data_IF_085472630191
#
_entry.id   IF_085472630191
#
_cell.length_a   1.000
_cell.length_b   1.000
_cell.length_c   1.000
_cell.angle_alpha   90.00
_cell.angle_beta   90.00
_cell.angle_gamma   90.00
#
_symmetry.space_group_name_H-M   'P 1'
#
loop_
_entity.id
_entity.type
_entity.pdbx_description
1 polymer ?
#
# COMPACT_ATOMS: atom_id res chain seq x y z
N UNK A 1 -27.45 -42.45 -43.92
CA UNK A 1 -26.60 -42.63 -44.32
C UNK A 1 -25.22 -42.00 -43.93
N UNK A 2 -24.05 -42.50 -43.50
CA UNK A 2 -23.20 -43.03 -44.34
C UNK A 2 -22.84 -42.18 -45.18
N UNK A 3 -21.40 -41.33 -45.30
CA UNK A 3 -20.03 -41.89 -45.29
C UNK A 3 -19.15 -41.60 -44.71
N UNK A 4 -17.95 -42.11 -43.89
CA UNK A 4 -16.70 -41.88 -44.07
C UNK A 4 -15.79 -40.96 -44.82
N UNK A 5 -14.79 -40.79 -44.11
CA UNK A 5 -13.09 -41.21 -43.66
C UNK A 5 -12.67 -40.35 -45.22
N UNK A 6 -11.41 -40.10 -44.71
CA UNK A 6 -10.22 -40.22 -45.21
C UNK A 6 -9.21 -39.22 -44.56
N UNK A 7 -8.09 -40.18 -44.24
CA UNK A 7 -6.76 -39.46 -43.33
C UNK A 7 -6.15 -40.19 -44.60
N UNK A 8 -4.47 -39.57 -44.43
CA UNK A 8 -3.33 -40.37 -45.29
C UNK A 8 -2.27 -39.31 -45.26
N UNK A 9 -0.83 -39.49 -45.48
CA UNK A 9 -0.52 -39.23 -44.38
C UNK A 9 0.91 -38.45 -44.10
N UNK A 10 2.11 -38.10 -43.52
CA UNK A 10 3.23 -38.15 -43.20
C UNK A 10 4.63 -37.58 -44.25
N UNK A 11 4.82 -36.53 -43.62
CA UNK A 11 6.89 -36.59 -44.00
C UNK A 11 7.41 -36.13 -43.35
N UNK A 12 8.27 -36.84 -42.33
CA UNK A 12 9.35 -36.82 -41.40
C UNK A 12 10.94 -36.01 -41.86
N UNK A 13 11.49 -35.97 -41.47
CA UNK A 13 12.21 -34.57 -41.74
C UNK A 13 13.67 -35.60 -42.20
N UNK A 14 15.08 -34.94 -42.92
CA UNK A 14 16.28 -35.37 -43.16
C UNK A 14 17.12 -34.82 -41.71
N UNK A 15 17.79 -35.77 -41.19
CA UNK A 15 19.16 -35.26 -40.63
C UNK A 15 20.61 -35.60 -41.35
N UNK A 16 21.37 -34.47 -41.10
CA UNK A 16 23.08 -34.06 -41.52
C UNK A 16 23.28 -33.22 -41.65
N UNK A 17 24.67 -32.97 -41.09
CA UNK A 17 25.28 -33.24 -40.54
C UNK A 17 26.72 -31.78 -40.43
N UNK A 18 27.70 -32.24 -39.61
CA UNK A 18 28.45 -31.37 -39.52
C UNK A 18 30.05 -30.57 -40.44
N UNK A 19 30.22 -29.57 -39.75
CA UNK A 19 31.61 -28.96 -40.20
C UNK A 19 32.14 -28.12 -38.92
N UNK A 20 33.67 -28.76 -38.55
CA UNK A 20 34.35 -28.18 -37.71
C UNK A 20 35.49 -27.77 -38.95
N UNK A 21 35.90 -26.63 -38.91
CA UNK A 21 37.59 -26.26 -39.07
C UNK A 21 38.11 -25.01 -37.30
N UNK A 22 39.28 -25.22 -37.37
CA UNK A 22 39.70 -24.78 -36.05
C UNK A 22 40.86 -23.68 -36.33
N UNK A 23 41.41 -22.76 -35.55
CA UNK A 23 41.95 -22.47 -34.80
C UNK A 23 43.28 -21.71 -35.28
N UNK A 24 44.63 -21.33 -35.15
CA UNK A 24 44.92 -20.70 -33.35
C UNK A 24 45.62 -18.80 -33.26
N UNK A 25 45.78 -18.56 -32.42
CA UNK A 25 47.04 -17.94 -32.36
C UNK A 25 47.15 -16.24 -32.80
N UNK A 26 47.51 -15.48 -31.95
CA UNK A 26 48.50 -15.19 -30.25
C UNK A 26 48.37 -13.76 -29.69
N UNK A 27 48.72 -14.14 -28.48
CA UNK A 27 49.25 -12.38 -28.01
C UNK A 27 51.12 -12.94 -27.82
N UNK A 28 51.39 -12.14 -27.31
CA UNK A 28 51.34 -11.35 -26.44
C UNK A 28 52.44 -9.87 -26.18
N UNK A 29 52.49 -8.68 -25.23
CA UNK A 29 53.27 -8.10 -24.56
C UNK A 29 53.02 -7.45 -23.10
N UNK A 30 53.52 -7.65 -22.28
CA UNK A 30 53.83 -6.85 -21.33
C UNK A 30 54.51 -4.89 -20.96
N UNK A 31 54.29 -4.67 -19.97
CA UNK A 31 54.91 -3.10 -19.50
C UNK A 31 54.35 -1.85 -19.94
N UNK A 32 54.26 -0.85 -19.28
CA UNK A 32 55.44 -0.83 -17.62
C UNK A 32 54.55 0.05 -16.73
N UNK A 33 54.71 -0.51 -15.02
CA UNK A 33 54.82 0.70 -14.22
C UNK A 33 56.08 2.32 -13.96
N UNK A 34 55.55 3.10 -13.67
CA UNK A 34 56.12 4.20 -13.07
C UNK A 34 55.07 4.76 -12.14
N UNK A 35 56.18 5.39 -11.23
CA UNK A 35 55.74 6.43 -9.79
C UNK A 35 56.37 7.10 -9.13
N UNK A 36 55.92 8.12 -8.69
CA UNK A 36 56.79 9.18 -7.55
C UNK A 36 58.22 9.83 -8.33
N UNK A 37 58.52 11.27 -7.79
CA UNK A 37 57.93 11.93 -6.67
C UNK A 37 57.59 13.52 -6.88
N UNK A 38 57.13 14.20 -6.09
CA UNK A 38 56.87 15.55 -6.00
C UNK A 38 58.48 16.76 -5.44
N UNK A 39 58.02 17.99 -5.31
CA UNK A 39 59.08 18.38 -4.80
C UNK A 39 58.26 19.69 -3.78
N UNK A 40 59.62 20.11 -3.07
CA UNK A 40 59.12 21.02 -1.65
C UNK A 40 58.91 22.68 -2.04
N UNK A 41 58.77 22.89 -0.74
CA UNK A 41 58.73 24.65 -0.76
C UNK A 41 59.71 25.45 -0.36
N UNK A 42 59.58 26.85 -0.34
CA UNK A 42 60.79 27.84 -0.05
C UNK A 42 60.19 28.69 0.49
N UNK A 43 61.12 29.71 1.28
CA UNK A 43 60.45 30.12 2.87
C UNK A 43 60.96 31.70 2.85
N UNK A 44 60.27 32.58 3.77
CA UNK A 44 60.67 33.89 4.45
C UNK A 44 61.47 34.98 4.19
N UNK A 45 61.93 36.16 4.22
CA UNK A 45 61.74 36.69 5.50
C UNK A 45 60.67 38.03 5.00
N UNK A 46 60.37 38.70 6.50
CA UNK A 46 61.10 38.75 7.46
C UNK A 46 61.22 40.36 8.11
N UNK A 47 60.67 41.55 8.72
CA UNK A 47 60.78 43.00 9.16
C UNK A 47 60.49 43.21 10.51
N UNK A 48 61.35 43.72 11.38
CA UNK A 48 60.76 44.63 12.63
C UNK A 48 61.11 45.56 12.91
N UNK A 49 60.19 46.93 13.89
CA UNK A 49 59.29 46.87 14.80
C UNK A 49 58.61 48.26 15.70
N UNK A 50 58.30 48.68 16.67
CA UNK A 50 58.15 47.57 17.73
C UNK A 50 57.02 48.03 18.79
N UNK A 51 57.29 47.95 19.57
CA UNK A 51 56.35 48.42 21.04
C UNK A 51 55.02 49.30 21.38
N UNK A 52 54.40 48.90 22.00
CA UNK A 52 53.73 49.79 22.52
C UNK A 52 52.65 49.36 23.89
N UNK A 53 52.85 49.40 25.09
CA UNK A 53 52.20 48.26 26.31
C UNK A 53 50.56 49.50 26.41
N UNK A 54 49.53 48.63 26.51
CA UNK A 54 48.34 49.25 27.30
C UNK A 54 47.51 48.14 28.02
N UNK A 55 47.36 48.07 29.18
CA UNK A 55 46.45 47.47 29.85
C UNK A 55 45.04 47.55 29.59
N UNK A 56 43.97 46.56 29.28
CA UNK A 56 42.52 46.97 29.50
C UNK A 56 41.44 45.56 29.16
N UNK A 57 40.92 45.33 30.56
CA UNK A 57 40.00 44.34 30.38
C UNK A 57 39.10 43.98 29.00
N UNK A 58 39.28 42.71 28.26
CA UNK A 58 38.17 42.51 28.07
C UNK A 58 36.87 41.88 27.94
N UNK A 59 35.66 42.62 27.52
CA UNK A 59 34.20 42.00 27.75
C UNK A 59 34.02 40.42 27.26
N UNK A 60 33.28 39.84 28.13
CA UNK A 60 32.40 38.52 27.37
C UNK A 60 31.35 38.84 26.17
N UNK A 61 31.48 38.20 24.98
CA UNK A 61 30.95 38.01 24.02
C UNK A 61 29.73 37.82 24.63
N UNK A 62 27.92 38.54 24.57
CA UNK A 62 26.65 38.66 25.35
C UNK A 62 26.39 37.27 24.26
N UNK A 63 25.60 36.21 24.96
CA UNK A 63 25.13 35.06 24.52
C UNK A 63 24.16 34.61 23.24
N UNK A 64 24.07 34.21 22.00
CA UNK A 64 23.15 34.86 20.92
C UNK A 64 21.70 34.68 21.60
N UNK A 65 20.93 34.78 20.97
CA UNK A 65 19.44 35.12 21.36
C UNK A 65 19.08 33.98 20.26
N UNK A 66 17.68 33.01 20.72
CA UNK A 66 17.38 31.82 19.96
C UNK A 66 16.83 32.15 18.97
N UNK A 67 17.34 31.38 17.80
CA UNK A 67 16.46 31.09 16.85
C UNK A 67 15.10 30.67 16.77
N UNK A 68 14.03 30.85 16.32
CA UNK A 68 12.21 30.94 15.78
C UNK A 68 12.50 29.18 15.64
N UNK A 69 11.96 28.76 16.91
CA UNK A 69 11.96 27.24 16.62
C UNK A 69 11.27 26.34 15.71
N UNK A 70 11.35 25.67 15.36
CA UNK A 70 11.06 24.42 14.53
C UNK A 70 9.87 24.07 15.10
N UNK A 71 8.72 23.85 14.54
CA UNK A 71 7.31 23.26 14.98
C UNK A 71 7.67 21.66 15.53
N UNK A 72 7.54 22.10 16.99
CA UNK A 72 7.84 21.04 18.03
C UNK A 72 6.95 19.50 17.52
N UNK A 73 7.76 18.65 17.20
CA UNK A 73 7.37 17.17 16.25
C UNK A 73 6.51 16.63 17.84
N UNK A 74 5.69 16.65 18.07
CA UNK A 74 4.56 15.92 19.08
C UNK A 74 4.32 14.74 18.65
N UNK A 75 5.59 13.84 18.87
CA UNK A 75 5.16 12.36 18.92
C UNK A 75 4.00 12.27 19.76
N UNK A 76 3.24 11.01 19.07
CA UNK A 76 2.12 10.55 19.42
C UNK A 76 2.55 9.73 21.22
N UNK A 77 2.36 10.01 22.40
CA UNK A 77 2.62 9.13 23.26
C UNK A 77 2.18 7.44 22.86
N UNK A 78 3.03 6.61 23.25
CA UNK A 78 2.17 5.10 23.01
C UNK A 78 1.29 4.87 23.96
N UNK A 79 0.09 4.53 23.43
CA UNK A 79 -1.27 4.31 24.45
C UNK A 79 -1.29 2.79 24.46
N UNK A 80 -0.93 2.25 25.96
CA UNK A 80 -0.49 0.95 26.59
C UNK A 80 -1.91 0.33 26.70
N UNK A 81 -1.98 -1.26 25.79
CA UNK A 81 -3.35 -1.81 25.95
C UNK A 81 -3.75 -1.61 26.91
N UNK A 82 -5.03 -1.67 27.87
CA UNK A 82 -5.82 -1.93 28.66
C UNK A 82 -5.95 -2.94 29.25
N UNK A 83 -5.41 -3.70 30.30
CA UNK A 83 -5.94 -4.77 30.63
C UNK A 83 -7.71 -5.58 30.57
N UNK A 84 -7.66 -6.41 30.02
CA UNK A 84 -9.28 -7.07 29.90
C UNK A 84 -8.96 -8.66 30.36
N UNK A 85 -10.96 -9.06 31.18
CA UNK A 85 -10.66 -10.34 31.55
C UNK A 85 -11.99 -10.85 30.54
N UNK A 86 -11.90 -12.70 30.98
CA UNK A 86 -12.89 -13.24 29.94
C UNK A 86 -12.13 -13.49 28.81
N UNK A 87 -12.57 -14.69 28.24
CA UNK A 87 -12.04 -15.51 27.22
C UNK A 87 -11.62 -14.77 25.76
N UNK A 88 -10.65 -15.29 25.33
CA UNK A 88 -10.76 -15.05 24.23
C UNK A 88 -11.72 -15.55 22.76
N UNK A 89 -12.10 -14.44 21.94
CA UNK A 89 -12.56 -14.83 20.90
C UNK A 89 -12.45 -16.25 19.92
N UNK A 90 -13.51 -17.35 19.74
CA UNK A 90 -13.05 -18.08 18.52
C UNK A 90 -12.41 -17.63 17.53
N UNK A 91 -11.52 -18.47 16.47
CA UNK A 91 -10.80 -18.69 15.79
C UNK A 91 -10.59 -18.75 14.31
N UNK A 92 -10.61 -18.34 13.28
CA UNK A 92 -10.56 -18.76 11.90
C UNK A 92 -8.86 -18.45 11.31
N UNK A 93 -8.07 -19.22 11.06
CA UNK A 93 -6.70 -19.11 11.22
C UNK A 93 -5.71 -19.83 10.47
N UNK A 94 -5.08 -20.44 9.47
CA UNK A 94 -4.99 -18.88 8.38
C UNK A 94 -6.29 -18.94 7.38
N UNK A 95 -6.82 -17.89 7.25
CA UNK A 95 -7.72 -17.57 5.97
C UNK A 95 -7.10 -16.82 5.00
N UNK A 96 -6.98 -17.46 3.23
CA UNK A 96 -6.97 -16.76 2.39
C UNK A 96 -7.63 -15.97 1.45
N UNK A 97 -8.08 -14.67 1.77
CA UNK A 97 -9.11 -14.07 0.41
C UNK A 97 -8.47 -13.97 -0.33
N UNK A 98 -8.96 -13.93 -1.52
CA UNK A 98 -8.53 -13.80 -2.93
C UNK A 98 -10.04 -13.31 -3.87
N UNK A 99 -9.15 -12.23 -4.54
CA UNK A 99 -9.55 -11.42 -5.65
C UNK A 99 -9.00 -11.52 -6.71
N UNK A 100 -9.66 -12.52 -7.70
CA UNK A 100 -9.40 -12.89 -9.32
C UNK A 100 -9.69 -12.06 -10.03
N UNK A 101 -10.08 -10.74 -9.80
CA UNK A 101 -11.10 -9.73 -11.00
C UNK A 101 -12.49 -8.88 -10.32
N UNK A 102 -12.48 -8.02 -10.80
CA UNK A 102 -14.03 -7.59 -10.33
C UNK A 102 -14.16 -6.43 -11.56
N UNK A 103 -15.00 -6.52 -12.38
CA UNK A 103 -15.20 -5.03 -13.27
C UNK A 103 -13.76 -4.30 -13.87
N UNK A 104 -13.64 -3.28 -14.09
CA UNK A 104 -12.40 -2.68 -13.97
C UNK A 104 -11.31 -2.82 -13.58
N UNK A 105 -10.70 -4.40 -13.25
CA UNK A 105 -9.61 -4.76 -12.37
C UNK A 105 -9.72 -5.77 -12.60
N UNK A 106 -8.25 -6.37 -13.31
CA UNK A 106 -7.58 -7.74 -12.98
C UNK A 106 -6.38 -7.71 -13.31
N UNK A 107 -5.28 -8.56 -12.32
CA UNK A 107 -4.50 -8.73 -12.50
C UNK A 107 -4.00 -10.15 -13.89
N UNK A 108 -3.18 -9.81 -14.81
CA UNK A 108 -2.75 -10.20 -15.88
C UNK A 108 -1.85 -11.29 -16.00
N UNK A 109 -0.50 -10.75 -15.69
CA UNK A 109 0.48 -11.81 -15.56
C UNK A 109 1.45 -11.03 -14.61
N UNK A 110 2.05 -11.68 -13.84
CA UNK A 110 3.52 -11.15 -13.01
C UNK A 110 4.35 -12.42 -13.05
N UNK A 111 5.88 -11.60 -12.48
CA UNK A 111 6.66 -12.39 -13.13
C UNK A 111 8.34 -11.47 -13.13
N UNK A 112 9.17 -11.96 -12.93
CA UNK A 112 10.70 -11.03 -13.12
C UNK A 112 10.83 -9.80 -11.97
N UNK A 113 10.06 -9.83 -10.68
CA UNK A 113 9.94 -8.53 -9.75
C UNK A 113 9.11 -7.65 -10.68
N UNK A 114 8.41 -7.92 -11.55
CA UNK A 114 6.97 -7.23 -12.09
C UNK A 114 5.18 -7.74 -11.88
N UNK A 115 4.43 -6.81 -12.32
CA UNK A 115 3.18 -7.34 -12.51
C UNK A 115 2.61 -6.52 -13.21
N UNK A 116 1.78 -7.06 -14.24
CA UNK A 116 0.89 -6.23 -15.44
C UNK A 116 -0.29 -6.31 -14.98
N UNK A 117 -1.19 -5.28 -14.74
CA UNK A 117 -2.53 -5.26 -14.27
C UNK A 117 -3.36 -4.47 -15.38
N UNK A 118 -4.80 -5.07 -15.03
CA UNK A 118 -5.85 -4.15 -15.97
C UNK A 118 -6.13 -3.19 -14.92
N UNK A 119 -6.48 -1.78 -15.49
CA UNK A 119 -7.16 -1.07 -14.82
C UNK A 119 -8.09 0.26 -15.71
N UNK A 120 -9.77 -0.46 -15.76
CA UNK A 120 -10.13 0.50 -16.85
C UNK A 120 -9.72 0.43 -18.30
N UNK A 121 -9.71 1.24 -18.90
CA UNK A 121 -9.28 1.00 -20.68
C UNK A 121 -7.74 0.48 -20.40
N UNK A 122 -6.78 0.44 -19.18
CA UNK A 122 -5.72 0.90 -19.28
C UNK A 122 -4.98 -0.78 -18.49
N UNK A 123 -3.90 -0.73 -19.25
CA UNK A 123 -2.49 -1.69 -18.98
C UNK A 123 -1.42 -1.12 -18.51
N UNK A 124 -1.14 -1.62 -17.61
CA UNK A 124 -0.16 -1.18 -16.77
C UNK A 124 1.01 -1.92 -15.71
N UNK A 125 1.68 -1.60 -16.08
CA UNK A 125 3.04 -2.21 -15.33
C UNK A 125 3.71 -1.16 -14.08
N UNK A 126 4.17 -2.60 -13.08
CA UNK A 126 4.72 -1.51 -11.55
C UNK A 126 5.41 -3.03 -11.30
N UNK A 127 6.45 -2.47 -10.40
CA UNK A 127 7.09 -3.24 -9.20
C UNK A 127 6.36 -4.08 -8.65
N UNK A 128 7.02 -5.51 -7.73
CA UNK A 128 6.39 -6.35 -7.28
C UNK A 128 7.34 -7.39 -6.86
N UNK A 129 8.26 -7.11 -6.08
CA UNK A 129 9.56 -7.38 -5.86
C UNK A 129 9.41 -8.64 -5.55
N UNK A 130 8.28 -9.53 -4.55
CA UNK A 130 7.92 -11.06 -4.43
C UNK A 130 7.45 -11.69 -5.99
N UNK A 131 7.40 -10.99 -6.95
CA UNK A 131 6.90 -11.56 -8.08
C UNK A 131 8.13 -12.75 -8.61
N UNK A 132 8.84 -13.55 -7.92
CA UNK A 132 9.72 -14.58 -8.10
C UNK A 132 9.98 -15.21 -9.57
N UNK A 133 8.94 -15.72 -9.84
CA UNK A 133 8.63 -16.13 -10.99
C UNK A 133 8.77 -15.42 -12.21
N UNK A 134 9.05 -16.47 -13.75
CA UNK A 134 9.40 -15.98 -15.00
C UNK A 134 7.73 -14.97 -15.03
N UNK A 135 7.61 -14.67 -16.30
CA UNK A 135 6.70 -13.62 -16.78
C UNK A 135 6.20 -14.93 -18.03
N UNK A 136 4.66 -14.78 -17.89
CA UNK A 136 3.77 -15.80 -18.79
C UNK A 136 3.63 -15.35 -19.99
N UNK A 137 2.95 -14.51 -19.93
CA UNK A 137 2.46 -13.66 -21.57
C UNK A 137 3.59 -12.55 -22.18
N UNK A 138 4.54 -12.53 -22.46
CA UNK A 138 5.59 -11.52 -23.03
C UNK A 138 4.76 -10.60 -23.93
N UNK A 139 4.08 -10.96 -24.59
CA UNK A 139 3.60 -9.87 -25.84
C UNK A 139 2.80 -9.06 -25.17
N UNK A 140 1.87 -9.40 -24.25
CA UNK A 140 0.84 -8.24 -23.31
C UNK A 140 1.84 -7.19 -22.71
N UNK A 141 3.38 -7.03 -21.88
CA UNK A 141 4.16 -6.55 -21.61
C UNK A 141 4.54 -5.34 -22.27
N UNK A 142 5.04 -6.02 -23.78
CA UNK A 142 5.27 -4.84 -24.62
C UNK A 142 4.09 -3.81 -25.03
N UNK A 143 2.80 -4.23 -25.08
CA UNK A 143 1.73 -3.32 -25.07
C UNK A 143 1.40 -2.67 -23.79
N UNK A 144 2.08 -2.46 -23.05
CA UNK A 144 1.24 -1.37 -21.60
C UNK A 144 0.97 0.20 -21.72
N UNK A 145 -0.33 0.58 -21.87
CA UNK A 145 -0.24 2.16 -21.78
C UNK A 145 0.64 2.79 -20.94
N UNK A 146 0.71 2.07 -19.83
CA UNK A 146 1.71 3.03 -18.60
C UNK A 146 2.99 2.03 -17.63
N UNK A 147 4.08 2.40 -17.64
CA UNK A 147 4.88 1.76 -16.89
C UNK A 147 5.60 2.53 -16.01
N UNK A 148 5.24 2.36 -14.61
CA UNK A 148 6.12 3.21 -13.22
C UNK A 148 7.79 2.59 -13.49
N UNK A 149 8.36 3.09 -12.93
CA UNK A 149 9.77 3.63 -13.27
C UNK A 149 10.24 4.72 -12.21
N UNK A 150 11.75 3.97 -11.26
CA UNK A 150 12.25 4.64 -10.42
C UNK A 150 12.24 4.04 -8.93
N UNK A 151 12.38 4.71 -7.85
CA UNK A 151 12.77 3.90 -6.65
C UNK A 151 11.21 2.91 -6.39
N UNK A 152 11.37 1.46 -6.12
CA UNK A 152 10.32 0.72 -6.03
C UNK A 152 10.03 0.46 -4.58
N UNK A 153 10.50 0.96 -3.38
CA UNK A 153 10.07 1.26 -2.20
C UNK A 153 8.37 1.80 -1.97
N UNK A 154 7.29 1.68 -1.34
CA UNK A 154 6.15 2.17 -1.17
C UNK A 154 5.98 3.14 -1.53
N UNK A 155 6.39 3.81 -0.66
CA UNK A 155 6.73 5.75 -0.68
C UNK A 155 7.97 6.55 -1.44
N UNK A 156 8.10 5.21 -2.89
CA UNK A 156 9.36 5.55 -3.02
C UNK A 156 9.14 6.35 -4.41
N UNK A 157 9.41 7.57 -4.75
CA UNK A 157 9.50 8.55 -5.74
C UNK A 157 10.27 7.78 -7.26
N UNK A 158 8.80 7.87 -8.13
CA UNK A 158 9.07 7.66 -9.69
C UNK A 158 8.63 8.80 -10.40
N UNK A 159 8.34 7.96 -11.71
CA UNK A 159 8.12 8.39 -12.93
C UNK A 159 7.46 7.59 -14.09
N UNK A 160 6.25 7.98 -14.44
CA UNK A 160 5.55 7.13 -15.29
C UNK A 160 6.17 7.40 -16.91
N UNK A 161 5.84 5.93 -17.50
CA UNK A 161 6.68 6.35 -18.73
C UNK A 161 5.47 5.54 -19.09
N UNK A 162 4.62 6.61 -20.94
CA UNK A 162 3.98 6.07 -20.92
C UNK A 162 4.40 5.03 -22.86
N UNK A 163 3.90 4.37 -23.11
CA UNK A 163 4.84 4.01 -24.43
C UNK A 163 4.43 4.42 -25.57
N UNK A 164 3.00 4.43 -25.42
CA UNK A 164 1.81 4.63 -27.22
C UNK A 164 1.87 6.06 -27.25
N UNK A 165 1.60 6.67 -26.27
CA UNK A 165 0.68 7.95 -26.21
C UNK A 165 0.37 8.82 -25.00
N UNK A 166 0.34 10.04 -24.81
CA UNK A 166 0.77 11.06 -23.41
C UNK A 166 -0.58 10.70 -22.87
N UNK A 167 -0.78 9.59 -21.78
CA UNK A 167 -1.90 9.58 -20.91
C UNK A 167 -2.04 11.00 -20.02
N UNK A 168 -3.44 11.53 -19.55
CA UNK A 168 -4.12 12.44 -18.30
C UNK A 168 -3.95 12.06 -17.26
N UNK A 169 -3.73 12.83 -16.33
CA UNK A 169 -3.36 12.12 -15.13
C UNK A 169 -4.42 10.85 -14.41
N UNK A 170 -5.79 11.06 -14.54
CA UNK A 170 -7.07 10.63 -14.10
C UNK A 170 -7.49 9.46 -15.17
N UNK A 171 -8.75 8.56 -14.26
CA UNK A 171 -9.13 8.28 -15.35
C UNK A 171 -10.16 7.43 -14.91
N UNK A 172 -11.42 7.07 -15.41
CA UNK A 172 -12.79 6.52 -14.45
C UNK A 172 -12.47 4.67 -14.54
N UNK A 173 -12.74 4.67 -13.22
CA UNK A 173 -12.59 3.27 -12.75
C UNK A 173 -13.95 3.07 -11.70
N UNK A 174 -14.45 1.86 -11.75
CA UNK A 174 -15.58 1.06 -11.07
C UNK A 174 -15.45 -0.33 -10.95
N UNK A 175 -15.68 -0.41 -9.29
CA UNK A 175 -15.34 -1.96 -8.74
C UNK A 175 -16.58 -1.68 -7.41
N UNK A 176 -17.58 -2.86 -7.05
CA UNK A 176 -18.40 -3.13 -6.86
C UNK A 176 -19.42 -1.92 -7.89
N UNK A 177 -20.18 -0.75 -6.62
CA UNK A 177 -21.04 0.20 -7.09
C UNK A 177 -20.49 1.83 -6.97
N UNK A 178 -19.11 1.75 -6.71
CA UNK A 178 -18.46 2.62 -6.46
C UNK A 178 -17.34 3.07 -7.84
N UNK A 179 -17.69 4.14 -8.09
CA UNK A 179 -17.08 4.95 -9.08
C UNK A 179 -15.52 6.13 -8.77
N UNK A 180 -14.66 5.59 -9.28
CA UNK A 180 -13.90 6.82 -8.27
C UNK A 180 -12.63 6.67 -9.80
N UNK A 181 -11.91 7.65 -9.53
CA UNK A 181 -10.80 7.93 -10.61
C UNK A 181 -9.47 7.04 -10.31
N UNK A 182 -8.82 6.09 -11.03
CA UNK A 182 -7.82 6.12 -11.43
C UNK A 182 -6.57 6.95 -11.48
N UNK A 183 -5.81 6.92 -10.67
CA UNK A 183 -4.64 8.19 -10.75
C UNK A 183 -2.96 7.85 -11.30
N UNK A 184 -2.36 8.32 -11.70
CA UNK A 184 -0.99 8.58 -11.90
C UNK A 184 -0.51 9.72 -11.38
N UNK A 185 0.43 9.24 -9.89
CA UNK A 185 1.21 9.95 -9.38
C UNK A 185 2.61 9.92 -9.35
N UNK A 186 3.41 10.61 -8.69
CA UNK A 186 4.96 10.64 -8.32
C UNK A 186 4.81 9.23 -7.89
N UNK A 187 4.27 8.16 -6.94
CA UNK A 187 4.84 6.98 -6.49
C UNK A 187 3.94 5.86 -7.24
N UNK A 188 4.15 4.50 -6.72
CA UNK A 188 3.68 3.40 -7.50
C UNK A 188 2.15 3.41 -7.53
N UNK A 189 1.71 3.80 -5.99
CA UNK A 189 0.30 3.86 -6.44
C UNK A 189 -0.96 4.58 -7.43
N UNK A 190 -2.15 3.80 -7.94
CA UNK A 190 -2.98 3.99 -8.84
C UNK A 190 -4.23 5.21 -8.59
N UNK A 191 -4.59 4.93 -7.02
CA UNK A 191 -5.05 5.63 -6.57
C UNK A 191 -6.24 4.39 -6.15
N UNK A 192 -5.51 3.01 -6.11
CA UNK A 192 -6.60 2.14 -5.34
C UNK A 192 -5.87 1.33 -5.12
N UNK A 193 -6.60 0.40 -3.90
CA UNK A 193 -5.93 -1.26 -3.85
C UNK A 193 -7.10 -2.03 -3.97
N UNK A 194 -6.90 -2.81 -5.49
CA UNK A 194 -8.15 -3.91 -5.29
C UNK A 194 -7.79 -5.29 -4.75
N UNK A 195 -7.21 -5.55 -4.01
CA UNK A 195 -7.02 -6.42 -3.57
C UNK A 195 -8.49 -6.17 -2.53
N UNK A 196 -8.73 -5.63 -1.73
CA UNK A 196 -9.59 -5.15 -0.48
C UNK A 196 -11.01 -5.26 -1.07
N UNK A 197 -10.91 -5.65 -1.95
CA UNK A 197 -12.67 -5.84 -2.69
C UNK A 197 -13.03 -7.11 -1.95
N UNK A 198 -12.25 -7.84 -1.46
CA UNK A 198 -12.83 -9.25 -0.60
C UNK A 198 -13.54 -8.74 0.84
N UNK A 199 -12.87 -7.32 1.33
CA UNK A 199 -13.42 -6.98 2.40
C UNK A 199 -14.40 -5.90 2.00
N UNK A 200 -14.37 -4.60 1.37
CA UNK A 200 -15.56 -4.27 0.66
C UNK A 200 -16.67 -4.88 0.39
N UNK A 201 -16.62 -6.19 -0.29
CA UNK A 201 -17.85 -6.97 -0.33
C UNK A 201 -18.21 -7.90 1.25
N UNK A 202 -17.42 -7.97 1.99
CA UNK A 202 -17.89 -8.31 3.42
C UNK A 202 -18.93 -7.05 3.92
N UNK A 203 -18.02 -5.64 3.96
CA UNK A 203 -19.11 -4.90 4.82
C UNK A 203 -20.30 -4.29 3.67
N UNK A 204 -20.10 -4.38 2.41
CA UNK A 204 -21.29 -4.51 1.76
C UNK A 204 -22.79 -4.54 2.22
N UNK A 205 -22.41 -6.45 2.49
CA UNK A 205 -23.19 -7.65 3.09
C UNK A 205 -23.74 -7.08 4.72
N UNK A 206 -22.67 -6.87 5.29
CA UNK A 206 -22.69 -6.24 6.50
C UNK A 206 -23.79 -4.69 6.60
N UNK A 207 -23.64 -4.13 5.53
CA UNK A 207 -24.48 -2.57 5.54
C UNK A 207 -25.78 -3.17 5.65
N UNK A 208 -26.11 -4.00 3.84
CA UNK A 208 -26.95 -4.14 3.38
C UNK A 208 -28.16 -5.18 4.12
N UNK A 209 -27.34 -6.05 4.98
CA UNK A 209 -28.11 -7.01 5.95
C UNK A 209 -28.74 -6.40 7.14
N UNK A 210 -28.46 -5.14 7.43
CA UNK A 210 -28.64 -4.86 8.63
C UNK A 210 -29.91 -4.55 8.82
N UNK A 211 -31.00 -4.08 8.51
CA UNK A 211 -32.20 -3.54 8.39
C UNK A 211 -31.96 -2.57 9.20
N UNK A 212 -30.92 -1.60 9.62
CA UNK A 212 -31.15 -0.27 10.06
C UNK A 212 -30.06 0.70 9.23
N UNK A 213 -29.50 1.88 9.21
CA UNK A 213 -28.30 2.42 9.12
C UNK A 213 -27.00 2.21 9.92
N UNK A 214 -25.90 1.79 9.04
CA UNK A 214 -25.04 1.05 10.29
C UNK A 214 -23.73 2.46 10.20
N UNK A 215 -23.33 2.92 11.43
CA UNK A 215 -22.27 3.87 11.45
C UNK A 215 -21.14 2.96 10.95
N UNK A 216 -20.22 3.38 10.17
CA UNK A 216 -19.05 2.96 9.52
C UNK A 216 -18.14 4.30 9.89
N UNK A 217 -16.70 3.57 10.18
CA UNK A 217 -15.53 4.32 10.55
C UNK A 217 -14.42 3.58 9.62
N UNK A 218 -14.03 4.51 8.90
CA UNK A 218 -12.84 4.22 8.35
C UNK A 218 -11.78 5.07 8.38
N UNK A 219 -10.36 4.49 8.94
CA UNK A 219 -9.44 4.95 9.74
C UNK A 219 -8.33 4.76 8.08
N UNK A 220 -7.79 5.82 7.96
CA UNK A 220 -6.57 5.75 6.75
C UNK A 220 -7.15 5.68 5.59
N UNK A 221 -8.50 6.24 5.49
CA UNK A 221 -8.99 5.91 4.17
C UNK A 221 -8.64 5.93 3.03
N UNK A 222 -7.62 6.98 2.65
CA UNK A 222 -7.09 7.42 1.42
C UNK A 222 -8.20 7.80 0.33
N UNK A 223 -7.99 7.28 -0.42
CA UNK A 223 -9.15 7.87 -1.66
C UNK A 223 -10.21 7.45 -1.43
N UNK A 224 -11.14 6.28 -0.61
CA UNK A 224 -12.35 6.51 0.20
C UNK A 224 -13.34 5.86 -0.63
N UNK A 225 -12.51 5.07 -1.56
CA UNK A 225 -13.30 3.73 -2.04
C UNK A 225 -13.86 2.67 -1.30
N UNK A 226 -13.70 2.42 -0.14
CA UNK A 226 -14.64 1.91 0.90
C UNK A 226 -15.58 2.50 1.21
N UNK A 227 -15.46 3.80 1.46
CA UNK A 227 -16.34 4.98 2.54
C UNK A 227 -17.44 4.73 1.12
N UNK A 228 -17.40 5.21 -0.23
CA UNK A 228 -18.22 4.91 -1.03
C UNK A 228 -18.89 4.02 -1.31
N UNK A 229 -18.10 2.59 -1.07
CA UNK A 229 -19.20 1.65 -0.71
C UNK A 229 -19.83 1.38 0.06
N UNK A 230 -19.70 1.73 1.17
CA UNK A 230 -20.52 1.13 2.63
C UNK A 230 -21.29 2.96 2.56
N UNK A 231 -21.39 4.30 2.06
CA UNK A 231 -22.23 5.10 2.03
C UNK A 231 -23.11 4.41 0.57
N UNK A 232 -22.85 3.88 -0.25
CA UNK A 232 -23.95 3.99 -1.31
C UNK A 232 -24.72 2.41 -0.88
N UNK A 233 -24.15 1.26 -0.43
CA UNK A 233 -25.05 -0.07 0.63
C UNK A 233 -26.14 1.00 1.82
N UNK A 234 -25.42 2.09 1.78
CA UNK A 234 -26.82 2.67 3.08
C UNK A 234 -26.33 3.35 4.26
N UNK A 235 -24.81 3.27 4.82
CA UNK A 235 -24.35 3.67 5.96
C UNK A 235 -23.98 5.02 5.92
N UNK A 236 -24.24 5.24 6.76
CA UNK A 236 -23.44 6.55 7.66
C UNK A 236 -21.78 6.68 7.96
N UNK A 237 -21.23 7.27 7.09
CA UNK A 237 -19.57 6.94 6.98
C UNK A 237 -19.11 8.24 7.76
N UNK A 238 -17.95 7.85 8.86
CA UNK A 238 -17.12 9.04 8.92
C UNK A 238 -15.63 8.32 8.42
N UNK A 239 -15.31 9.42 7.23
CA UNK A 239 -14.03 8.55 6.80
C UNK A 239 -12.39 9.60 7.90
N UNK A 240 -11.76 9.30 7.98
CA UNK A 240 -10.41 9.81 8.54
C UNK A 240 -9.34 9.30 7.76
N UNK A 241 -8.71 10.19 7.15
CA UNK A 241 -7.51 10.22 6.77
C UNK A 241 -6.30 11.45 7.22
N UNK A 242 -5.10 11.26 7.32
CA UNK A 242 -4.20 12.90 7.42
C UNK A 242 -3.81 13.52 6.61
N UNK A 243 -3.88 13.18 5.15
CA UNK A 243 -3.41 14.02 4.18
C UNK A 243 -4.94 14.22 3.59
N UNK A 244 -4.45 15.73 3.60
CA UNK A 244 -5.67 16.91 2.91
C UNK A 244 -5.91 16.14 1.62
N UNK A 245 -4.88 15.63 0.47
CA UNK A 245 -4.98 15.52 -0.64
C UNK A 245 -5.61 14.25 -0.78
N UNK A 246 -5.19 13.22 -0.18
CA UNK A 246 -6.28 12.17 -0.38
C UNK A 246 -7.97 12.32 0.06
N UNK A 247 -7.81 13.50 1.01
CA UNK A 247 -9.32 13.58 0.94
C UNK A 247 -9.91 14.25 -0.10
N UNK A 248 -8.89 15.11 -0.51
CA UNK A 248 -9.18 15.97 -1.66
C UNK A 248 -9.70 14.72 -3.13
N UNK A 249 -8.77 13.57 -3.31
CA UNK A 249 -9.29 13.03 -3.90
C UNK A 249 -10.31 11.87 -3.74
N UNK A 250 -10.67 11.98 -2.74
CA UNK A 250 -11.93 11.13 -2.02
C UNK A 250 -13.04 12.05 -2.68
N UNK A 251 -13.34 13.04 -2.19
CA UNK A 251 -14.48 14.20 -2.79
C UNK A 251 -14.37 14.02 -4.48
N UNK A 252 -13.43 13.94 -4.67
CA UNK A 252 -13.31 14.44 -6.81
C UNK A 252 -14.23 12.58 -6.61
N UNK A 253 -13.83 11.31 -5.92
CA UNK A 253 -14.45 10.31 -6.51
C UNK A 253 -16.13 10.45 -5.85
N UNK A 254 -16.42 11.26 -5.13
CA UNK A 254 -17.91 10.92 -4.17
C UNK A 254 -18.23 12.21 -5.60
N UNK A 255 -17.78 12.61 -6.25
CA UNK A 255 -18.78 13.88 -7.49
C UNK A 255 -18.70 13.37 -8.67
N UNK A 256 -17.29 12.41 -8.97
CA UNK A 256 -17.76 11.34 -10.06
C UNK A 256 -18.58 10.38 -10.07
N UNK A 257 -19.12 9.52 -8.33
CA UNK A 257 -19.77 8.98 -8.39
C UNK A 257 -21.42 9.66 -8.33
N UNK A 258 -21.49 11.13 -8.23
CA UNK A 258 -22.84 11.47 -8.51
C UNK A 258 -23.06 11.67 -6.60
N UNK A 259 -22.14 11.17 -5.84
CA UNK A 259 -22.50 10.60 -4.71
C UNK A 259 -22.54 11.91 -3.20
N UNK A 260 -22.58 13.38 -3.83
CA UNK A 260 -22.65 14.43 -2.78
C UNK A 260 -23.56 14.28 -1.84
N UNK A 261 -25.08 13.71 -2.02
CA UNK A 261 -25.96 13.52 -0.89
C UNK A 261 -25.94 12.37 -0.23
N UNK A 262 -24.58 11.75 -0.29
CA UNK A 262 -24.14 9.99 0.45
C UNK A 262 -23.93 10.95 2.11
N UNK A 263 -24.36 9.97 3.17
CA UNK A 263 -23.92 10.55 4.26
C UNK A 263 -22.59 10.50 4.52
N UNK A 264 -21.39 11.24 4.19
CA UNK A 264 -19.87 10.97 4.61
C UNK A 264 -19.50 12.30 5.01
N UNK A 265 -18.82 12.22 6.21
CA UNK A 265 -18.31 13.07 7.08
C UNK A 265 -16.81 12.90 6.74
N UNK A 266 -16.08 13.58 5.95
CA UNK A 266 -14.97 13.74 5.59
C UNK A 266 -14.10 14.66 6.78
N UNK A 267 -13.18 13.24 7.34
CA UNK A 267 -11.78 14.58 8.46
C UNK A 267 -10.86 14.17 8.00
N UNK A 268 -10.04 15.57 7.87
CA UNK A 268 -8.82 15.59 7.87
C UNK A 268 -7.96 15.89 9.08
N UNK A 269 -8.10 14.76 9.72
CA UNK A 269 -7.00 14.70 10.70
C UNK A 269 -5.69 13.04 11.34
N UNK A 270 -5.27 13.38 12.16
CA UNK A 270 -4.80 12.00 12.57
C UNK A 270 -5.74 10.83 13.14
N UNK A 271 -5.37 9.81 12.86
CA UNK A 271 -6.42 8.70 13.35
C UNK A 271 -6.71 8.34 14.76
N UNK A 272 -5.35 8.38 15.24
CA UNK A 272 -5.01 8.22 16.77
C UNK A 272 -5.70 9.28 17.04
N UNK A 273 -5.50 10.40 17.42
CA UNK A 273 -6.00 11.91 18.09
C UNK A 273 -7.19 12.00 17.22
N UNK A 274 -8.08 11.37 16.54
CA UNK A 274 -9.42 11.12 16.07
C UNK A 274 -10.28 10.43 17.18
N UNK A 275 -9.90 8.97 17.10
CA UNK A 275 -9.95 7.82 17.85
C UNK A 275 -10.65 8.05 18.98
N UNK A 276 -9.10 8.81 20.07
CA UNK A 276 -9.12 9.54 21.28
C UNK A 276 -10.24 10.76 21.58
N UNK A 277 -10.37 11.08 20.62
CA UNK A 277 -11.33 12.35 20.76
C UNK A 277 -12.97 11.64 20.87
N UNK A 278 -13.21 10.99 19.90
CA UNK A 278 -14.53 9.69 19.93
C UNK A 278 -15.00 8.72 21.04
N UNK A 279 -13.80 8.75 21.44
CA UNK A 279 -13.95 7.85 22.70
C UNK A 279 -14.30 8.46 23.64
N UNK A 280 -13.52 9.51 24.02
CA UNK A 280 -13.65 10.89 25.19
C UNK A 280 -14.82 11.24 24.61
N UNK A 281 -15.93 11.47 23.54
CA UNK A 281 -17.11 11.89 23.57
C UNK A 281 -18.32 10.62 23.60
N UNK A 282 -18.05 9.45 23.97
CA UNK A 282 -18.36 8.38 23.55
C UNK A 282 -19.16 8.01 22.60
N UNK A 283 -18.71 8.33 21.86
CA UNK A 283 -18.97 7.94 20.29
C UNK A 283 -18.70 6.31 19.85
N UNK A 284 -20.12 5.88 19.39
CA UNK A 284 -19.70 4.02 18.61
C UNK A 284 -20.01 3.87 17.15
N UNK A 285 -19.95 3.16 16.74
CA UNK A 285 -19.67 2.99 15.38
C UNK A 285 -20.00 1.22 15.24
N UNK A 286 -20.44 0.95 14.46
CA UNK A 286 -20.76 -0.75 13.84
C UNK A 286 -20.23 -1.09 12.94
N UNK A 287 -19.23 -0.61 12.12
CA UNK A 287 -18.38 -0.93 11.27
C UNK A 287 -17.08 -0.17 11.55
N UNK A 288 -15.84 -0.76 11.96
CA UNK A 288 -14.54 0.48 11.93
C UNK A 288 -13.64 -0.51 10.92
N UNK A 289 -13.24 0.20 9.84
CA UNK A 289 -12.29 -0.30 9.25
C UNK A 289 -10.51 0.69 9.65
N UNK A 290 -9.59 -0.40 9.42
CA UNK A 290 -8.22 0.54 9.79
C UNK A 290 -7.26 -0.14 8.56
N UNK A 291 -6.61 1.05 8.21
CA UNK A 291 -5.71 0.60 7.28
C UNK A 291 -4.35 1.34 7.45
N UNK A 292 -3.45 0.63 8.84
CA UNK A 292 -2.74 1.80 9.14
C UNK A 292 -1.58 1.38 8.50
N UNK A 293 -0.55 2.03 7.46
CA UNK A 293 0.95 1.95 7.14
C UNK A 293 1.82 1.51 8.00
N UNK A 294 2.85 0.71 7.55
CA UNK A 294 4.01 0.76 8.35
C UNK A 294 4.81 2.08 9.41
N UNK A 295 4.92 3.18 8.66
CA UNK A 295 5.38 4.02 9.11
C UNK A 295 4.35 5.48 8.14
N UNK A 296 3.91 6.36 8.76
CA UNK A 296 3.39 7.66 8.37
C UNK A 296 3.06 9.01 9.78
N UNK A 297 2.41 9.85 8.94
CA UNK A 297 2.76 11.52 9.31
C UNK A 297 1.17 12.27 9.87
N UNK A 298 0.87 12.47 11.05
CA UNK A 298 -0.46 13.27 10.83
C UNK A 298 0.10 14.88 10.48
N UNK A 299 -1.24 15.64 10.25
CA UNK A 299 -1.52 16.71 9.26
C UNK A 299 -0.36 17.84 10.21
N UNK A 300 -0.39 17.89 11.22
CA UNK A 300 0.61 18.49 12.55
C UNK A 300 2.19 17.93 12.42
N UNK A 301 2.35 16.97 11.96
CA UNK A 301 3.53 16.00 11.72
C UNK A 301 3.76 15.42 12.87
N UNK A 302 2.48 14.79 13.63
CA UNK A 302 2.25 13.65 14.61
C UNK A 302 2.98 12.02 14.32
N UNK A 303 3.78 11.93 14.53
CA UNK A 303 4.33 10.47 13.94
C UNK A 303 3.92 9.02 14.21
N UNK A 304 3.49 8.09 13.00
CA UNK A 304 2.60 7.07 13.26
C UNK A 304 3.85 6.17 12.63
N UNK A 305 3.94 4.98 13.97
CA UNK A 305 4.45 4.25 13.51
C UNK A 305 3.78 2.72 14.03
N UNK A 306 3.95 1.49 12.90
CA UNK A 306 2.81 0.72 13.45
C UNK A 306 2.88 -0.02 14.07
N UNK A 307 4.13 -0.92 14.44
CA UNK A 307 4.18 -1.47 15.68
C UNK A 307 4.58 -1.00 17.16
N UNK A 308 4.87 0.15 17.40
CA UNK A 308 4.54 0.96 18.14
C UNK A 308 3.27 1.66 18.87
N UNK A 309 2.64 1.56 17.84
CA UNK A 309 0.81 2.41 18.18
C UNK A 309 -0.06 1.44 17.63
N UNK A 310 -0.05 0.40 17.35
CA UNK A 310 -1.25 -0.39 16.53
C UNK A 310 -2.02 -1.18 17.95
N UNK A 311 -1.66 -1.23 18.67
CA UNK A 311 -1.93 -2.32 20.04
C UNK A 311 -3.09 -1.33 20.96
N UNK A 312 -2.14 -0.20 21.05
CA UNK A 312 -3.47 0.87 21.82
C UNK A 312 -4.58 1.67 20.61
N UNK A 313 -4.18 1.51 19.11
CA UNK A 313 -5.52 1.67 18.54
C UNK A 313 -6.59 0.63 18.60
N UNK A 314 -6.06 -0.18 18.34
CA UNK A 314 -7.27 -1.00 18.43
C UNK A 314 -8.05 -1.14 19.70
N UNK A 315 -7.22 -0.69 20.27
CA UNK A 315 -8.04 -1.34 22.14
C UNK A 315 -8.99 -0.08 22.47
N UNK A 316 -8.45 1.43 21.54
CA UNK A 316 -9.48 2.24 21.33
C UNK A 316 -10.87 2.22 20.33
N UNK A 317 -10.14 1.53 19.36
CA UNK A 317 -11.27 1.21 18.32
C UNK A 317 -12.34 0.23 19.30
N UNK A 318 -12.11 -0.89 19.43
CA UNK A 318 -12.86 -1.78 20.57
C UNK A 318 -13.64 -1.03 21.77
N UNK A 319 -13.53 -0.10 22.20
CA UNK A 319 -14.61 1.14 22.84
C UNK A 319 -15.21 1.81 21.74
N UNK A 320 -14.79 2.34 20.75
CA UNK A 320 -15.40 3.10 19.78
C UNK A 320 -16.86 2.05 19.01
N UNK A 321 -16.59 0.54 19.28
CA UNK A 321 -17.64 -0.71 18.62
C UNK A 321 -19.28 -0.34 19.78
N UNK A 322 -19.87 -0.06 18.76
CA UNK A 322 -21.11 -0.36 19.70
C UNK A 322 -21.49 -1.96 20.18
N UNK A 323 -22.93 -1.92 20.60
CA UNK A 323 -22.80 -2.68 21.43
C UNK A 323 -24.04 -4.29 20.25
N UNK A 324 -24.27 -3.60 19.29
CA UNK A 324 -24.49 -4.40 17.91
C UNK A 324 -23.52 -4.28 16.84
N UNK A 325 -22.34 -4.53 17.27
CA UNK A 325 -21.59 -3.47 15.79
C UNK A 325 -21.37 -5.07 15.23
N UNK A 326 -21.13 -5.04 14.04
CA UNK A 326 -20.64 -5.91 12.99
C UNK A 326 -19.51 -6.23 12.78
N UNK A 327 -18.48 -5.52 13.01
CA UNK A 327 -16.98 -5.91 13.32
C UNK A 327 -15.93 -4.73 13.28
N UNK A 328 -14.65 -5.23 13.27
CA UNK A 328 -13.75 -4.56 13.13
C UNK A 328 -12.48 -5.38 12.31
N UNK A 329 -12.49 -4.49 11.21
CA UNK A 329 -11.32 -5.50 10.55
C UNK A 329 -9.50 -4.17 10.38
N UNK A 330 -8.93 -4.97 10.30
CA UNK A 330 -7.50 -4.64 10.62
C UNK A 330 -6.76 -5.10 9.40
N UNK A 331 -6.28 -4.26 8.03
CA UNK A 331 -5.40 -4.64 7.19
C UNK A 331 -4.20 -4.07 7.41
N UNK A 332 -2.66 -4.71 6.77
CA UNK A 332 -1.20 -4.06 6.76
C UNK A 332 -0.93 -4.66 6.07
N UNK A 333 0.33 -3.88 4.94
CA UNK A 333 0.90 -3.71 3.89
C UNK A 333 2.65 -4.67 4.49
N UNK A 334 2.66 -4.55 6.16
CA UNK A 334 3.96 -4.73 6.56
C UNK A 334 3.88 -6.52 6.43
N UNK A 335 4.43 -7.03 5.48
CA UNK A 335 4.67 -8.46 4.52
C UNK A 335 6.28 -8.75 5.54
N UNK A 336 6.58 -8.29 6.51
CA UNK A 336 8.02 -8.23 7.65
C UNK A 336 6.68 -9.26 8.26
N UNK A 337 5.79 -9.09 9.07
CA UNK A 337 5.15 -9.38 9.79
C UNK A 337 4.26 -10.89 9.51
N UNK A 338 4.21 -11.50 10.32
CA UNK A 338 3.26 -13.04 10.17
C UNK A 338 1.83 -12.24 10.36
N UNK A 339 0.46 -12.70 9.38
CA UNK A 339 -1.00 -12.29 10.34
C UNK A 339 -1.14 -12.90 11.37
N UNK A 340 -0.35 -14.21 11.96
CA UNK A 340 -0.14 -14.49 13.45
C UNK A 340 0.07 -13.71 14.45
N UNK A 341 0.80 -12.11 13.80
CA UNK A 341 1.30 -11.56 14.51
C UNK A 341 -0.37 -10.31 15.26
N UNK A 342 -0.99 -10.28 14.23
CA UNK A 342 -1.95 -9.30 14.25
C UNK A 342 -3.01 -9.83 14.27
N UNK A 343 -3.37 -10.98 14.44
CA UNK A 343 -4.26 -12.37 14.53
C UNK A 343 -4.50 -11.92 16.63
N UNK A 344 -3.42 -12.76 16.94
CA UNK A 344 -2.94 -12.97 18.52
C UNK A 344 -3.48 -11.43 19.21
N UNK A 345 -2.92 -10.21 18.44
CA UNK A 345 -3.23 -8.82 18.92
C UNK A 345 -4.71 -8.37 18.87
N UNK A 346 -5.65 -8.93 17.88
CA UNK A 346 -6.86 -8.88 17.55
C UNK A 346 -7.47 -9.58 18.37
N UNK A 347 -7.33 -10.97 19.41
CA UNK A 347 -8.12 -11.71 19.95
C UNK A 347 -7.78 -11.22 21.60
N UNK A 348 -6.12 -10.88 21.36
CA UNK A 348 -6.29 -9.96 23.17
C UNK A 348 -7.41 -8.94 23.33
N UNK A 349 -6.84 -8.09 22.49
CA UNK A 349 -7.97 -6.73 22.62
C UNK A 349 -9.46 -7.06 22.30
N UNK A 350 -9.66 -8.24 22.25
CA UNK A 350 -11.43 -8.25 21.79
C UNK A 350 -11.48 -9.35 22.66
N UNK A 351 -10.39 -9.57 23.89
CA UNK A 351 -11.09 -10.61 24.93
C UNK A 351 -11.98 -10.51 25.88
N UNK A 352 -13.09 -11.28 26.20
CA UNK A 352 -14.56 -11.03 26.74
C UNK A 352 -15.58 -10.27 25.79
N UNK A 353 -15.45 -9.94 24.67
CA UNK A 353 -15.94 -9.25 23.44
C UNK A 353 -16.98 -10.54 22.78
N UNK A 354 -16.50 -11.71 23.14
CA UNK A 354 -17.01 -13.06 22.18
C UNK A 354 -16.96 -13.07 21.17
N UNK A 355 -17.46 -13.73 20.10
CA UNK A 355 -17.43 -13.49 18.93
C UNK A 355 -16.20 -14.63 18.11
N UNK A 356 -16.01 -14.01 16.64
CA UNK A 356 -14.81 -14.95 16.22
C UNK A 356 -13.68 -13.92 15.63
N UNK A 357 -12.50 -13.98 15.15
CA UNK A 357 -11.89 -13.54 15.16
C UNK A 357 -10.49 -14.15 13.81
N UNK A 358 -11.16 -13.70 12.43
CA UNK A 358 -10.60 -14.84 11.21
C UNK A 358 -9.13 -13.76 10.65
N UNK A 359 -8.10 -14.41 10.36
CA UNK A 359 -6.75 -13.53 9.86
C UNK A 359 -6.23 -14.04 9.10
N UNK A 360 -5.57 -13.67 8.62
CA UNK A 360 -4.77 -14.76 7.17
C UNK A 360 -4.01 -13.07 6.41
N UNK A 361 -4.24 -13.58 4.72
CA UNK A 361 -3.41 -12.77 3.88
C UNK A 361 -4.65 -12.22 2.74
N UNK A 362 -4.74 -11.18 2.21
CA UNK A 362 -5.40 -10.87 0.84
C UNK A 362 -3.93 -11.71 0.12
N UNK A 363 -4.82 -11.87 -1.16
CA UNK A 363 -3.71 -12.21 -2.11
C UNK A 363 -5.12 -11.99 -3.78
N UNK A 364 -4.06 -11.54 -4.79
CA UNK A 364 -4.61 -11.13 -6.34
C UNK A 364 -4.22 -12.66 -7.00
N UNK A 365 -5.63 -13.01 -7.70
CA UNK A 365 -5.06 -14.21 -8.64
C UNK A 365 -4.79 -13.50 -9.65
N UNK A 366 -3.79 -14.07 -10.47
CA UNK A 366 -3.58 -13.85 -12.23
C UNK A 366 -4.72 -14.71 -12.52
N UNK A 367 -5.68 -13.29 -13.46
CA UNK A 367 -6.81 -13.93 -14.54
C UNK A 367 -5.90 -14.41 -15.83
N UNK A 368 -6.06 -15.83 -15.93
CA UNK A 368 -5.93 -16.67 -16.69
C UNK A 368 -6.84 -16.01 -18.02
N UNK A 369 -5.72 -15.64 -19.23
CA UNK A 369 -6.95 -14.63 -20.76
C UNK A 369 -7.78 -15.58 -20.52
N UNK A 370 -9.25 -14.52 -20.97
CA UNK A 370 -10.67 -15.16 -21.21
C UNK A 370 -11.19 -15.84 -20.19
N UNK A 371 -11.69 -16.07 -18.68
CA UNK A 371 -12.98 -16.40 -18.10
C UNK A 371 -13.34 -14.99 -17.66
N UNK A 372 -14.55 -14.64 -17.89
CA UNK A 372 -15.55 -14.02 -17.09
C UNK A 372 -16.11 -15.53 -16.28
N UNK A 373 -16.11 -15.18 -15.11
CA UNK A 373 -17.39 -15.68 -13.86
C UNK A 373 -16.72 -17.22 -13.29
N UNK A 374 -16.36 -16.95 -11.77
CA UNK A 374 -16.80 -18.05 -11.31
C UNK A 374 -15.86 -19.08 -10.64
N UNK A 375 -14.79 -19.64 -11.72
CA UNK A 375 -14.10 -20.58 -11.68
C UNK A 375 -12.64 -19.83 -10.67
N UNK A 376 -12.25 -20.66 -10.20
CA UNK A 376 -10.70 -20.21 -9.12
C UNK A 376 -9.81 -20.43 -10.24
N UNK A 377 -9.04 -19.10 -10.89
CA UNK A 377 -8.25 -19.35 -12.35
C UNK A 377 -7.23 -20.37 -12.17
N UNK A 378 -6.42 -20.67 -12.79
CA UNK A 378 -4.74 -21.33 -12.64
C UNK A 378 -4.21 -20.56 -12.90
N UNK A 379 -4.25 -19.03 -12.29
CA UNK A 379 -3.10 -18.37 -12.45
C UNK A 379 -2.18 -18.10 -11.41
N UNK A 380 -1.31 -17.26 -11.08
CA UNK A 380 -0.54 -17.45 -10.03
C UNK A 380 -1.07 -16.56 -8.67
N UNK A 381 -0.62 -16.80 -7.79
CA UNK A 381 -1.28 -15.99 -6.34
C UNK A 381 -0.24 -15.12 -6.41
N UNK A 382 -0.40 -13.46 -5.55
CA UNK A 382 0.33 -13.10 -5.45
C UNK A 382 -0.37 -12.21 -4.47
N UNK A 383 0.31 -12.58 -2.86
CA UNK A 383 0.07 -11.85 -1.59
C UNK A 383 0.15 -10.68 -1.95
N UNK A 384 -0.71 -9.85 -0.86
CA UNK A 384 -0.65 -8.03 -1.27
C UNK A 384 -0.22 -8.07 0.10
N UNK A 385 -1.43 -7.99 1.16
CA UNK A 385 -1.42 -7.24 2.39
C UNK A 385 -1.93 -8.47 3.83
N UNK A 386 -1.65 -8.20 5.04
CA UNK A 386 -2.45 -9.07 5.85
C UNK A 386 -3.58 -8.53 6.59
N UNK A 387 -4.35 -9.39 6.83
CA UNK A 387 -5.49 -8.81 7.48
C UNK A 387 -6.24 -9.65 9.32
N UNK A 388 -6.76 -8.74 9.90
CA UNK A 388 -7.21 -9.62 11.23
C UNK A 388 -8.36 -8.55 11.48
N UNK A 389 -9.16 -9.28 10.86
CA UNK A 389 -10.96 -9.51 11.55
C UNK A 389 -11.78 -9.89 12.76
N UNK A 390 -12.18 -9.03 13.51
CA UNK A 390 -13.22 -9.37 14.24
C UNK A 390 -14.70 -9.72 13.85
N UNK A 391 -15.38 -10.13 14.21
CA UNK A 391 -17.28 -10.52 14.00
C UNK A 391 -17.73 -10.83 15.23
N UNK A 392 -19.07 -10.53 15.54
CA UNK A 392 -19.78 -10.33 16.67
C UNK A 392 -20.09 -11.77 16.80
N UNK A 393 -20.86 -12.64 17.51
CA UNK A 393 -21.55 -13.69 17.60
C UNK A 393 -22.83 -13.79 17.21
#
# INVERSE_FOLDING_TARGET
MKDKQRRSPGKAPPKSGPSRTSAPLAGPSRSDAAVVPPLKAGAKPAAQEPHGQRSSSRPQPASPRPSPSEPRQEALAPVTMRPRTGDKPAERVPVILETAGEADYRLVDSGDALKLEQYGPYTIVRPEAQALWPKSQAPLWERADAIFTGDTDEDGMGRWRFPREMLGETWPMRLLDAEFYGRFTSFRHVGVFPEQLAHWRWMKTQVEDAGRPLKVLNLFGYTGVASLIAAKAGAEVTHVDASKKAIGWGRENQALGRGESLPIRWICDDAMKFIQREERRGSRYDIILTDPPKFGRGPNGEVWHLFDHLSGMLDICRELLSDDARGLVLTAYSIRASFYSIHELMREVMRGRGGVVESGELILRESAGSKQDGEAGSGRALSTSLFSRWVPK
#
